data_IF_374448135999
#
_entry.id   IF_374448135999
#
_cell.length_a   1.000
_cell.length_b   1.000
_cell.length_c   1.000
_cell.angle_alpha   90.00
_cell.angle_beta   90.00
_cell.angle_gamma   90.00
#
_symmetry.space_group_name_H-M   'P 1'
#
loop_
_entity.id
_entity.type
_entity.pdbx_description
1 polymer ?
#
# COMPACT_ATOMS: atom_id res chain seq x y z
N UNK A 1 15.96 25.90 -13.79
CA UNK A 1 14.83 26.25 -13.66
C UNK A 1 13.56 26.04 -14.67
N UNK A 2 12.87 24.52 -13.99
CA UNK A 2 11.21 24.62 -14.56
C UNK A 2 10.82 23.58 -13.34
N UNK A 3 9.94 24.62 -12.06
CA UNK A 3 8.93 24.17 -11.52
C UNK A 3 7.87 24.80 -11.72
N UNK A 4 7.05 24.55 -12.29
CA UNK A 4 5.78 25.21 -13.13
C UNK A 4 4.63 25.82 -12.25
N UNK A 5 4.59 26.71 -11.90
CA UNK A 5 3.20 27.10 -11.26
C UNK A 5 2.27 26.20 -11.08
N UNK A 6 1.87 25.61 -10.28
CA UNK A 6 0.69 25.20 -9.94
C UNK A 6 -0.63 25.70 -9.99
N UNK A 7 -0.81 26.85 -10.73
CA UNK A 7 -2.11 27.87 -11.08
C UNK A 7 -3.17 26.55 -11.35
N UNK A 8 -3.98 26.77 -10.95
CA UNK A 8 -5.45 26.21 -11.69
C UNK A 8 -5.18 25.31 -13.27
N UNK A 9 -5.49 23.97 -13.37
CA UNK A 9 -6.07 23.25 -14.32
C UNK A 9 -7.37 24.19 -14.79
N UNK A 10 -7.29 24.45 -16.03
CA UNK A 10 -8.50 24.97 -16.50
C UNK A 10 -9.75 24.02 -16.44
N UNK A 11 -11.09 24.10 -16.03
CA UNK A 11 -12.25 23.44 -15.76
C UNK A 11 -12.87 23.66 -17.52
N UNK A 12 -12.09 23.15 -18.19
CA UNK A 12 -13.04 22.61 -19.61
C UNK A 12 -11.61 22.10 -20.39
N UNK A 13 -12.44 20.80 -20.72
CA UNK A 13 -11.35 20.29 -21.99
C UNK A 13 -11.35 18.73 -21.72
N UNK A 14 -11.34 18.39 -22.79
CA UNK A 14 -11.91 16.63 -23.39
C UNK A 14 -11.16 15.88 -22.15
N UNK A 15 -11.44 14.51 -21.46
CA UNK A 15 -11.14 13.62 -21.27
C UNK A 15 -9.74 13.12 -22.15
N UNK A 16 -8.27 13.54 -22.50
CA UNK A 16 -6.99 13.25 -22.24
C UNK A 16 -6.92 12.11 -21.88
N UNK A 17 -6.38 11.13 -22.32
CA UNK A 17 -6.17 9.49 -22.25
C UNK A 17 -4.72 9.56 -21.14
N UNK A 18 -4.91 9.97 -20.26
CA UNK A 18 -4.26 9.78 -18.97
C UNK A 18 -3.88 8.43 -18.59
N UNK A 19 -2.67 7.90 -18.99
CA UNK A 19 -2.23 7.12 -18.38
C UNK A 19 -2.10 6.49 -16.91
N UNK A 20 -3.00 5.50 -16.58
CA UNK A 20 -3.67 4.96 -15.58
C UNK A 20 -2.48 3.73 -15.16
N UNK A 21 -1.45 3.69 -15.08
CA UNK A 21 -0.51 1.94 -14.75
C UNK A 21 -1.40 0.47 -14.43
N UNK A 22 -0.79 -0.11 -14.74
CA UNK A 22 -1.51 -1.55 -14.80
C UNK A 22 -1.94 -1.94 -13.00
N UNK A 23 -0.88 -1.28 -12.14
CA UNK A 23 -0.89 -1.46 -10.90
C UNK A 23 -2.16 -0.60 -10.16
N UNK A 24 -2.70 0.48 -10.67
CA UNK A 24 -3.81 1.16 -10.23
C UNK A 24 -5.00 0.25 -9.79
N UNK A 25 -5.31 0.58 -8.74
CA UNK A 25 -6.60 -0.16 -7.70
C UNK A 25 -7.47 0.90 -6.91
N UNK A 26 -8.43 1.04 -7.19
CA UNK A 26 -9.10 1.19 -5.89
C UNK A 26 -8.65 1.35 -4.51
N UNK A 27 -9.05 2.65 -3.54
CA UNK A 27 -8.61 2.47 -2.29
C UNK A 27 -9.49 1.81 -1.28
N UNK A 28 -9.02 1.38 -0.85
CA UNK A 28 -9.20 0.66 0.49
C UNK A 28 -9.27 1.58 2.20
N UNK A 29 -10.31 1.02 3.00
CA UNK A 29 -10.25 1.90 4.13
C UNK A 29 -9.30 2.84 4.52
N UNK A 30 -8.34 1.96 4.84
CA UNK A 30 -6.88 2.26 5.28
C UNK A 30 -6.29 3.55 4.88
N UNK A 31 -6.11 3.08 3.51
CA UNK A 31 -5.77 4.28 2.54
C UNK A 31 -6.67 5.65 2.07
N UNK A 32 -8.16 5.39 2.86
CA UNK A 32 -8.99 6.56 2.69
C UNK A 32 -8.67 7.20 4.37
N UNK A 33 -8.03 6.82 5.23
CA UNK A 33 -8.03 7.13 6.16
C UNK A 33 -6.65 8.16 6.53
N UNK A 34 -5.65 6.96 5.52
CA UNK A 34 -4.40 8.37 5.04
C UNK A 34 -4.71 8.97 4.62
N UNK A 35 -5.66 9.43 3.44
CA UNK A 35 -5.84 10.60 2.91
C UNK A 35 -6.17 11.67 3.95
N UNK A 36 -7.22 11.00 4.92
CA UNK A 36 -8.39 12.21 5.71
C UNK A 36 -6.63 12.75 6.83
N UNK A 37 -5.99 11.67 7.05
CA UNK A 37 -4.71 11.81 7.88
C UNK A 37 -3.85 13.41 7.37
N UNK A 38 -3.48 12.73 6.43
CA UNK A 38 -2.62 14.02 5.51
C UNK A 38 -3.46 15.70 5.54
N UNK A 39 -4.69 15.38 5.02
CA UNK A 39 -5.88 16.38 4.88
C UNK A 39 -5.77 17.44 6.16
N UNK A 40 -6.07 16.81 7.41
CA UNK A 40 -6.42 16.98 8.46
C UNK A 40 -5.36 17.64 9.07
N UNK A 41 -3.83 17.03 8.58
CA UNK A 41 -2.55 17.47 9.16
C UNK A 41 -2.26 19.01 8.15
N UNK A 42 -2.74 19.06 7.17
CA UNK A 42 -2.35 20.28 6.37
C UNK A 42 -3.25 21.42 6.91
N UNK A 43 -4.65 21.23 6.96
CA UNK A 43 -5.72 22.36 7.22
C UNK A 43 -5.25 22.68 8.82
N UNK A 44 -4.43 22.01 9.13
CA UNK A 44 -3.93 22.66 10.88
C UNK A 44 -2.98 23.37 10.92
N UNK A 45 -2.22 22.80 10.17
CA UNK A 45 -0.66 23.21 9.91
C UNK A 45 -0.24 24.19 8.64
N UNK A 46 -0.97 24.76 7.98
CA UNK A 46 -0.77 25.88 6.49
C UNK A 46 -0.37 27.31 7.03
N UNK A 47 0.62 27.77 6.90
CA UNK A 47 0.67 29.26 7.24
C UNK A 47 0.08 30.08 5.74
N UNK A 48 -0.41 29.57 5.09
CA UNK A 48 -0.99 30.07 4.25
C UNK A 48 -2.38 30.39 3.88
N UNK A 49 -2.89 32.26 3.80
CA UNK A 49 -4.45 32.22 4.06
C UNK A 49 -5.04 31.72 2.22
N UNK A 50 -5.89 31.84 2.54
CA UNK A 50 -6.94 31.28 1.15
C UNK A 50 -6.17 31.71 -0.38
N UNK A 51 -5.60 32.94 -0.85
CA UNK A 51 -5.31 33.43 -1.12
C UNK A 51 -3.35 33.96 -1.41
N UNK A 52 -3.02 33.51 -0.20
CA UNK A 52 -1.64 33.85 0.04
C UNK A 52 -0.80 32.29 -0.48
N UNK A 53 0.69 32.92 -0.91
CA UNK A 53 1.60 32.25 -0.85
C UNK A 53 2.17 31.63 0.97
N UNK A 54 2.55 30.94 0.62
CA UNK A 54 2.69 30.01 2.42
C UNK A 54 4.22 29.13 2.16
N UNK A 55 4.63 29.04 3.03
CA UNK A 55 6.05 27.79 2.84
C UNK A 55 5.40 26.36 3.34
N UNK A 56 4.43 26.17 4.09
CA UNK A 56 3.40 25.06 4.22
C UNK A 56 2.09 24.74 3.43
N UNK A 57 2.44 24.45 2.65
CA UNK A 57 0.88 23.88 1.25
C UNK A 57 0.98 22.58 1.02
N UNK A 58 1.74 21.95 1.45
CA UNK A 58 1.18 20.60 1.58
C UNK A 58 1.57 19.52 2.59
N UNK A 59 0.66 18.60 3.27
CA UNK A 59 0.06 17.70 4.13
C UNK A 59 0.41 16.74 3.44
N UNK A 60 1.64 15.25 3.88
CA UNK A 60 1.49 13.97 3.22
C UNK A 60 1.40 13.40 4.68
N UNK A 61 1.04 11.52 4.88
CA UNK A 61 0.84 11.08 5.48
C UNK A 61 1.31 9.26 4.62
N UNK A 62 2.00 8.85 5.57
CA UNK A 62 2.83 7.19 5.13
C UNK A 62 2.22 6.01 6.36
N UNK A 63 1.68 5.19 5.62
CA UNK A 63 1.32 4.20 6.55
C UNK A 63 2.61 3.03 6.61
N UNK A 64 2.70 2.66 7.14
CA UNK A 64 4.15 1.58 7.59
C UNK A 64 3.14 0.40 7.78
N UNK A 65 4.17 -0.59 7.56
CA UNK A 65 3.50 -2.01 7.34
C UNK A 65 2.87 -3.05 8.68
N UNK A 66 3.16 -2.09 9.69
CA UNK A 66 2.55 -2.73 10.75
C UNK A 66 1.50 -1.34 11.09
N UNK A 67 0.83 -0.84 10.02
CA UNK A 67 -0.13 0.06 9.97
C UNK A 67 -0.45 1.43 10.89
N UNK A 68 0.39 1.20 11.23
CA UNK A 68 1.04 3.12 12.07
C UNK A 68 1.19 3.72 11.11
N UNK A 69 0.57 5.00 11.03
CA UNK A 69 0.23 6.45 10.25
C UNK A 69 1.40 7.42 10.49
N UNK A 70 2.29 8.40 10.00
CA UNK A 70 2.89 9.13 10.32
C UNK A 70 2.84 10.11 9.22
N UNK A 71 2.67 11.41 9.41
CA UNK A 71 1.92 12.41 8.94
C UNK A 71 3.34 14.00 9.00
N UNK A 72 3.56 14.40 7.62
CA UNK A 72 4.47 15.57 7.55
C UNK A 72 4.15 16.77 6.79
N UNK A 73 4.20 18.03 6.96
CA UNK A 73 4.22 19.09 6.44
C UNK A 73 5.30 19.40 5.50
N UNK A 74 5.08 19.83 4.03
CA UNK A 74 6.61 20.32 3.34
C UNK A 74 7.56 21.29 4.52
N UNK A 75 8.55 21.84 4.29
CA UNK A 75 9.05 22.74 4.27
C UNK A 75 9.71 23.34 3.15
N UNK A 76 8.93 24.69 2.34
CA UNK A 76 9.57 25.20 1.34
C UNK A 76 10.69 26.01 1.19
N UNK A 77 12.04 25.52 0.98
CA UNK A 77 12.76 26.35 0.88
C UNK A 77 14.28 26.41 -0.94
N UNK A 78 14.03 27.56 -1.49
CA UNK A 78 15.22 27.40 -2.60
C UNK A 78 15.80 26.58 -3.02
N UNK A 79 16.93 25.94 -2.05
CA UNK A 79 17.80 24.92 -2.44
C UNK A 79 17.08 23.62 -2.10
N UNK A 80 15.44 23.43 -2.43
CA UNK A 80 15.13 22.02 -2.17
C UNK A 80 14.48 21.35 -1.13
N UNK A 81 13.83 22.73 -0.47
CA UNK A 81 13.64 22.14 0.75
C UNK A 81 12.72 20.78 0.94
N UNK A 82 12.63 20.07 1.73
CA UNK A 82 12.27 18.64 1.87
C UNK A 82 10.10 18.84 1.22
N UNK A 83 9.90 18.17 0.46
CA UNK A 83 8.24 17.90 0.02
C UNK A 83 7.76 17.16 1.24
N UNK A 84 6.37 16.98 1.54
CA UNK A 84 5.98 16.55 2.62
C UNK A 84 5.81 15.39 2.43
N UNK A 85 5.95 14.36 1.46
CA UNK A 85 6.14 12.96 1.37
C UNK A 85 7.47 12.43 2.45
N UNK A 86 8.73 13.49 2.14
CA UNK A 86 9.79 13.28 2.40
C UNK A 86 9.69 13.39 4.15
N UNK A 87 9.26 14.47 4.74
CA UNK A 87 8.82 14.64 6.13
C UNK A 87 8.18 13.76 6.54
N UNK A 88 7.13 12.77 5.81
CA UNK A 88 6.27 12.02 6.85
C UNK A 88 6.94 10.76 6.43
N UNK A 89 8.04 10.28 5.71
CA UNK A 89 8.69 9.47 5.59
C UNK A 89 10.01 9.28 6.70
N UNK A 90 10.88 10.77 7.16
CA UNK A 90 11.54 10.86 7.89
C UNK A 90 10.54 10.91 9.32
N UNK A 91 9.75 11.07 9.27
CA UNK A 91 8.84 10.82 10.87
C UNK A 91 8.63 9.21 11.12
N UNK A 92 7.98 8.50 10.18
CA UNK A 92 8.05 7.23 10.20
C UNK A 92 9.36 6.56 10.56
N UNK A 93 10.56 7.04 10.18
CA UNK A 93 11.76 6.42 10.37
C UNK A 93 12.16 6.96 11.58
N UNK A 94 12.16 8.07 12.30
CA UNK A 94 12.55 8.51 13.64
C UNK A 94 11.52 7.86 14.83
N UNK A 95 10.18 7.46 14.52
CA UNK A 95 9.37 6.20 15.14
C UNK A 95 9.63 4.67 15.19
N UNK A 96 10.53 4.43 14.86
CA UNK A 96 11.01 3.26 14.53
C UNK A 96 10.53 2.35 12.93
N UNK A 97 9.80 2.66 12.30
CA UNK A 97 8.95 2.39 11.36
C UNK A 97 10.36 2.19 10.47
N UNK A 98 10.34 1.08 9.34
CA UNK A 98 11.21 0.48 8.65
C UNK A 98 10.36 0.23 7.22
N UNK A 99 9.63 -0.54 7.02
CA UNK A 99 8.83 -0.88 5.66
C UNK A 99 7.69 0.31 5.45
N UNK A 100 7.28 0.86 4.50
CA UNK A 100 5.99 1.81 4.29
C UNK A 100 5.53 0.90 3.20
N UNK A 101 3.97 0.81 3.37
CA UNK A 101 3.05 0.70 2.67
C UNK A 101 1.97 1.12 1.95
N UNK A 102 1.97 2.46 2.33
CA UNK A 102 1.01 3.77 1.51
C UNK A 102 1.88 4.73 1.49
N UNK A 103 1.55 5.71 0.68
CA UNK A 103 1.84 6.94 0.93
C UNK A 103 1.03 8.39 0.10
N UNK A 104 0.31 9.11 0.34
CA UNK A 104 -0.36 9.92 0.05
C UNK A 104 0.33 11.68 -0.21
N UNK A 105 -0.18 12.48 -0.66
CA UNK A 105 0.64 14.13 -0.41
C UNK A 105 -1.55 14.74 -0.80
N UNK A 106 -1.26 16.05 0.26
CA UNK A 106 -2.84 16.70 0.18
C UNK A 106 -2.00 18.38 0.42
N UNK A 107 -2.84 18.74 -0.71
CA UNK A 107 -2.30 20.25 -0.90
C UNK A 107 -3.62 20.85 0.38
N UNK A 108 -3.55 21.69 0.56
CA UNK A 108 -4.01 22.79 1.60
C UNK A 108 -5.06 23.26 0.57
N UNK A 109 -6.13 24.21 1.84
CA UNK A 109 -7.68 24.47 0.87
C UNK A 109 -8.37 23.71 0.11
N UNK A 110 -8.14 22.59 0.65
CA UNK A 110 -9.10 21.78 -0.44
C UNK A 110 -8.53 21.22 -1.43
N UNK A 111 -7.25 21.83 -2.27
CA UNK A 111 -7.10 21.02 -3.47
C UNK A 111 -7.03 19.54 -3.67
N UNK A 112 -6.87 18.82 -2.76
CA UNK A 112 -7.04 17.54 -2.63
C UNK A 112 -6.30 16.86 -2.75
N UNK A 113 -5.56 15.50 -3.13
CA UNK A 113 -4.82 14.84 -3.32
C UNK A 113 -3.62 14.98 -4.68
N UNK A 114 -2.99 15.18 -4.46
CA UNK A 114 -1.68 15.50 -5.43
C UNK A 114 -0.48 14.70 -5.99
N UNK A 115 -0.71 14.08 -7.01
CA UNK A 115 0.59 13.88 -7.36
C UNK A 115 2.19 13.54 -6.31
N UNK A 116 3.16 12.96 -6.61
CA UNK A 116 4.68 13.02 -6.38
C UNK A 116 5.18 13.65 -6.84
N UNK A 117 6.11 14.79 -6.53
CA UNK A 117 6.96 15.23 -7.75
C UNK A 117 7.98 14.33 -7.95
N UNK A 118 8.81 14.65 -9.28
CA UNK A 118 9.65 14.17 -9.84
C UNK A 118 10.63 13.62 -8.99
N UNK A 119 10.98 14.46 -7.67
CA UNK A 119 11.87 14.36 -6.62
C UNK A 119 11.49 13.30 -5.72
N UNK A 120 10.12 13.16 -5.50
CA UNK A 120 10.07 11.91 -4.52
C UNK A 120 9.68 10.88 -5.17
N UNK A 121 9.02 10.61 -6.49
CA UNK A 121 8.97 9.61 -7.09
C UNK A 121 10.64 9.27 -7.08
N UNK A 122 11.50 9.83 -7.57
CA UNK A 122 12.89 8.93 -7.73
C UNK A 122 13.43 8.15 -6.58
N UNK A 123 12.93 9.32 -4.92
CA UNK A 123 12.88 8.70 -3.72
C UNK A 123 12.45 7.50 -3.57
N UNK A 124 10.89 7.23 -3.97
CA UNK A 124 10.12 5.82 -4.29
C UNK A 124 10.58 4.81 -4.78
N UNK A 125 10.96 5.09 -6.05
CA UNK A 125 11.64 3.90 -6.47
C UNK A 125 12.68 3.41 -6.72
N UNK A 126 14.18 4.33 -5.63
CA UNK A 126 15.21 3.62 -4.96
C UNK A 126 15.16 3.18 -3.87
N UNK A 127 14.38 3.64 -2.72
CA UNK A 127 13.99 2.66 -1.82
C UNK A 127 13.08 2.30 -1.54
N UNK A 128 11.84 2.29 -2.24
CA UNK A 128 10.47 1.90 -1.68
C UNK A 128 9.89 1.67 -3.12
N UNK A 129 10.31 0.63 -3.79
CA UNK A 129 9.82 0.50 -4.75
C UNK A 129 8.50 -0.71 -4.75
N UNK A 130 8.29 -1.20 -4.20
CA UNK A 130 7.00 -1.87 -3.33
C UNK A 130 5.48 -0.82 -2.93
N UNK A 131 6.00 -0.03 -2.51
CA UNK A 131 5.18 0.99 -1.53
C UNK A 131 4.18 1.23 -2.55
N UNK A 132 2.86 1.79 -1.96
CA UNK A 132 1.83 2.50 -2.86
C UNK A 132 1.79 3.47 -2.55
N UNK A 133 1.11 4.11 -3.80
CA UNK A 133 1.49 5.63 -3.71
C UNK A 133 -0.24 6.07 -4.07
N UNK A 134 -0.67 7.10 -3.32
CA UNK A 134 -2.24 7.42 -4.22
C UNK A 134 -2.09 9.08 -4.95
N UNK A 135 -2.64 8.51 -6.03
CA UNK A 135 -2.61 9.70 -7.02
C UNK A 135 -4.09 10.02 -7.56
N UNK A 136 -4.25 11.20 -8.07
CA UNK A 136 -4.98 11.59 -8.53
C UNK A 136 -5.67 11.38 -9.95
N UNK A 137 -6.61 10.52 -10.21
CA UNK A 137 -6.67 10.62 -11.62
C UNK A 137 -8.47 10.88 -12.26
N UNK A 138 -8.90 10.84 -13.16
CA UNK A 138 -9.85 11.49 -13.45
C UNK A 138 -11.15 10.28 -13.06
N UNK A 139 -10.78 9.53 -12.47
CA UNK A 139 -12.13 8.50 -11.72
C UNK A 139 -12.08 8.28 -10.23
N UNK A 140 -11.40 9.48 -9.67
CA UNK A 140 -10.65 10.11 -8.62
C UNK A 140 -9.90 9.13 -7.92
N UNK A 141 -8.84 9.35 -6.75
CA UNK A 141 -7.47 8.85 -6.03
C UNK A 141 -7.76 7.15 -6.73
N UNK A 142 -6.43 6.94 -7.09
CA UNK A 142 -6.07 5.54 -7.15
C UNK A 142 -4.89 5.38 -6.59
N UNK A 143 -4.48 4.43 -5.65
CA UNK A 143 -3.58 3.39 -5.29
C UNK A 143 -2.53 2.67 -6.26
N UNK A 144 -1.34 3.02 -6.93
CA UNK A 144 -0.48 2.92 -7.30
C UNK A 144 0.91 1.91 -6.74
N UNK A 145 1.40 1.30 -7.37
CA UNK A 145 3.05 1.26 -7.11
C UNK A 145 4.03 2.16 -7.26
N UNK A 146 4.82 2.67 -6.50
CA UNK A 146 6.20 3.25 -6.52
C UNK A 146 6.60 3.19 -7.78
N UNK A 147 7.26 2.03 -8.21
CA UNK A 147 7.67 1.75 -9.31
C UNK A 147 7.21 2.03 -11.07
N UNK A 148 5.86 2.12 -10.64
CA UNK A 148 5.06 2.72 -11.99
C UNK A 148 5.05 4.27 -12.29
N UNK A 149 5.50 4.72 -11.59
CA UNK A 149 5.53 6.49 -11.56
C UNK A 149 6.53 7.14 -12.07
N UNK A 150 7.62 5.91 -12.96
CA UNK A 150 8.56 6.39 -13.78
C UNK A 150 8.93 5.74 -14.91
N UNK A 151 8.27 5.46 -15.83
CA UNK A 151 8.95 4.66 -17.09
C UNK A 151 10.00 4.42 -17.38
N UNK A 152 10.56 3.82 -17.51
CA UNK A 152 12.46 3.90 -17.76
C UNK A 152 13.48 4.19 -16.94
N UNK A 153 12.83 4.02 -15.16
CA UNK A 153 13.83 4.93 -14.23
C UNK A 153 15.12 4.65 -14.80
N UNK A 154 15.75 5.44 -14.04
CA UNK A 154 17.41 5.35 -13.47
C UNK A 154 17.23 4.70 -12.59
N UNK A 155 17.46 3.32 -11.86
CA UNK A 155 17.80 3.15 -10.41
C UNK A 155 18.99 3.69 -10.20
N UNK A 156 19.09 4.66 -9.18
CA UNK A 156 20.15 4.64 -8.14
C UNK A 156 21.16 3.31 -7.94
N UNK A 157 21.97 3.31 -7.77
CA UNK A 157 23.13 2.26 -7.21
C UNK A 157 24.08 2.48 -6.12
N UNK A 158 24.79 1.97 -5.43
CA UNK A 158 25.86 2.53 -4.24
C UNK A 158 26.99 2.64 -5.03
N UNK A 159 27.05 1.99 -6.43
CA UNK A 159 28.10 2.47 -6.93
C UNK A 159 28.73 3.59 -7.79
N UNK A 160 27.96 4.53 -7.55
CA UNK A 160 27.86 6.16 -7.99
C UNK A 160 27.05 7.14 -7.02
N UNK A 161 28.41 7.73 -6.15
CA UNK A 161 28.01 8.88 -5.49
C UNK A 161 27.15 8.79 -4.13
N UNK A 162 27.81 8.31 -3.08
CA UNK A 162 27.88 8.22 -1.75
C UNK A 162 26.87 6.79 -1.18
N UNK A 163 27.88 6.00 -0.30
CA UNK A 163 27.02 4.61 0.13
C UNK A 163 25.92 4.84 1.15
N UNK A 164 24.64 5.17 0.52
CA UNK A 164 23.52 4.60 0.68
C UNK A 164 22.81 2.98 0.40
N UNK A 165 22.42 2.11 1.54
CA UNK A 165 22.84 1.05 0.78
C UNK A 165 20.80 0.73 0.79
N UNK A 166 20.25 0.92 -0.01
CA UNK A 166 18.54 0.77 -0.33
C UNK A 166 17.89 -0.85 0.59
N UNK A 167 18.81 -1.42 0.94
CA UNK A 167 18.76 -2.53 1.77
C UNK A 167 17.96 -1.97 2.79
N UNK A 168 18.81 -0.89 3.82
CA UNK A 168 18.38 -0.47 5.00
C UNK A 168 17.30 0.16 4.91
N UNK A 169 16.31 0.44 3.97
CA UNK A 169 14.96 0.70 4.07
C UNK A 169 14.10 -0.39 3.54
N UNK A 170 14.81 -1.89 3.40
CA UNK A 170 14.49 -3.09 2.94
C UNK A 170 14.35 -3.76 3.75
N UNK A 171 14.10 -3.44 5.15
CA UNK A 171 15.11 -4.25 6.57
C UNK A 171 13.68 -5.12 6.94
N UNK A 172 13.93 -6.73 6.56
CA UNK A 172 13.19 -8.03 6.78
C UNK A 172 12.77 -8.17 8.31
N UNK A 173 13.59 -7.56 9.01
CA UNK A 173 13.48 -7.87 10.27
C UNK A 173 12.33 -6.52 11.04
N UNK A 174 12.15 -5.75 11.07
CA UNK A 174 11.29 -4.93 11.07
C UNK A 174 10.09 -4.99 10.75
N UNK A 175 10.08 -5.77 9.27
CA UNK A 175 8.88 -5.98 8.06
C UNK A 175 7.34 -6.44 9.02
N UNK A 176 7.77 -7.02 10.11
CA UNK A 176 6.80 -7.98 10.25
C UNK A 176 6.76 -8.85 9.77
N UNK A 177 5.81 -9.79 10.41
CA UNK A 177 5.54 -11.12 9.04
C UNK A 177 4.45 -10.24 8.17
N UNK A 178 4.97 -11.40 6.83
CA UNK A 178 3.94 -10.76 5.77
C UNK A 178 2.32 -10.93 6.30
N UNK A 179 1.62 -9.77 5.85
CA UNK A 179 0.07 -9.51 6.01
C UNK A 179 -0.41 -10.32 4.92
N UNK A 180 -1.38 -11.40 5.04
CA UNK A 180 -2.55 -11.96 4.12
C UNK A 180 -3.90 -11.70 4.89
N UNK A 181 -4.14 -10.31 3.82
CA UNK A 181 -5.90 -10.06 4.32
C UNK A 181 -7.12 -10.90 3.82
N UNK A 182 -7.93 -10.54 4.43
CA UNK A 182 -8.99 -11.32 4.84
C UNK A 182 -10.44 -10.45 4.73
N UNK A 183 -11.47 -11.33 3.83
CA UNK A 183 -12.72 -10.77 4.45
C UNK A 183 -13.51 -10.78 5.67
N UNK A 184 -13.45 -9.88 6.65
CA UNK A 184 -14.24 -10.29 8.32
C UNK A 184 -14.96 -11.72 7.85
N UNK A 185 -15.73 -11.91 6.80
CA UNK A 185 -16.61 -13.13 6.95
C UNK A 185 -15.91 -14.35 7.51
N UNK A 186 -14.50 -14.58 6.85
CA UNK A 186 -13.84 -15.61 7.14
C UNK A 186 -12.99 -15.84 8.64
N UNK A 187 -12.85 -14.51 9.35
CA UNK A 187 -12.66 -15.06 10.49
C UNK A 187 -13.09 -15.90 11.62
N UNK A 188 -14.27 -16.38 11.97
CA UNK A 188 -14.58 -17.43 12.73
C UNK A 188 -14.00 -18.44 11.69
N UNK A 189 -14.18 -19.09 10.66
CA UNK A 189 -13.82 -20.05 10.38
C UNK A 189 -11.91 -20.38 9.99
N UNK A 190 -11.82 -19.11 10.20
CA UNK A 190 -9.85 -19.59 10.05
C UNK A 190 -9.89 -19.29 11.65
N UNK A 191 -10.54 -18.86 12.54
CA UNK A 191 -10.19 -19.00 14.30
C UNK A 191 -10.46 -20.14 14.85
N UNK A 192 -11.48 -21.30 13.58
CA UNK A 192 -11.66 -22.33 14.38
C UNK A 192 -10.81 -23.62 13.80
N UNK A 193 -9.65 -22.86 13.01
CA UNK A 193 -8.82 -23.91 11.79
C UNK A 193 -9.56 -24.67 10.73
N UNK A 194 -10.95 -24.39 10.61
CA UNK A 194 -12.36 -24.94 9.48
C UNK A 194 -11.40 -24.85 8.03
N UNK A 195 -10.91 -23.40 7.86
CA UNK A 195 -10.23 -22.77 6.67
C UNK A 195 -8.69 -22.37 7.29
N UNK A 196 -8.07 -23.66 6.26
CA UNK A 196 -6.42 -23.64 6.43
C UNK A 196 -5.71 -22.99 5.12
N UNK A 197 -6.38 -22.94 3.64
CA UNK A 197 -5.70 -22.54 2.46
C UNK A 197 -6.61 -21.15 2.42
N UNK A 198 -5.96 -20.21 1.10
CA UNK A 198 -6.18 -19.22 0.53
C UNK A 198 -5.70 -19.04 -0.54
N UNK A 199 -6.43 -18.93 -1.78
CA UNK A 199 -6.25 -19.12 -3.09
C UNK A 199 -5.89 -17.51 -3.29
N UNK A 200 -4.90 -16.67 -3.62
CA UNK A 200 -4.55 -15.72 -4.34
C UNK A 200 -4.10 -15.55 -5.92
N UNK A 201 -4.68 -14.35 -6.36
CA UNK A 201 -4.32 -14.09 -7.43
C UNK A 201 -3.23 -12.45 -7.57
N UNK A 202 -2.16 -12.70 -7.95
CA UNK A 202 -0.91 -11.30 -8.37
C UNK A 202 -1.15 -10.54 -6.91
N UNK A 203 -0.85 -11.30 -5.77
CA UNK A 203 -1.01 -11.15 -3.72
C UNK A 203 0.21 -12.38 -3.72
N UNK A 204 1.52 -12.41 -3.61
CA UNK A 204 2.61 -13.10 -3.27
C UNK A 204 2.43 -13.36 -2.34
N UNK A 205 2.71 -14.41 -1.66
CA UNK A 205 3.08 -14.46 -0.06
C UNK A 205 4.56 -15.00 0.04
N UNK A 206 5.25 -15.20 1.39
CA UNK A 206 5.99 -15.75 2.11
C UNK A 206 5.90 -17.03 2.76
N UNK A 207 6.54 -18.11 2.59
CA UNK A 207 7.21 -19.10 3.62
C UNK A 207 7.54 -18.77 4.83
N UNK A 208 6.81 -19.23 6.26
CA UNK A 208 6.98 -18.77 7.41
C UNK A 208 5.58 -17.91 8.24
N UNK A 209 6.59 -16.99 9.51
CA UNK A 209 5.63 -16.38 9.68
C UNK A 209 4.85 -14.92 9.13
N UNK A 210 3.43 -15.37 9.36
CA UNK A 210 2.56 -14.40 8.50
C UNK A 210 1.47 -13.92 9.46
N UNK A 211 0.79 -12.64 9.09
CA UNK A 211 -0.07 -11.88 10.05
C UNK A 211 -1.25 -12.09 9.27
N UNK A 212 -2.40 -12.65 9.15
CA UNK A 212 -4.10 -12.72 9.31
C UNK A 212 -4.50 -11.49 9.70
N UNK A 213 -4.38 -10.66 8.45
CA UNK A 213 -5.60 -9.13 8.94
C UNK A 213 -7.18 -9.47 8.63
N UNK A 214 -7.99 -9.52 9.18
CA UNK A 214 -9.50 -9.44 8.90
C UNK A 214 -9.94 -7.78 9.03
N UNK A 215 -10.62 -7.50 7.72
CA UNK A 215 -10.91 -6.48 7.83
C UNK A 215 -12.27 -5.32 8.14
N UNK A 216 -11.91 -5.84 9.77
CA UNK A 216 -13.45 -5.81 10.69
C UNK A 216 -13.09 -4.18 11.40
N UNK A 217 -14.29 -3.95 11.79
CA UNK A 217 -14.20 -2.43 12.75
C UNK A 217 -14.87 -2.72 14.22
N UNK A 218 -13.87 -3.42 14.94
CA UNK A 218 -12.42 -3.18 14.83
C UNK A 218 -11.60 -4.06 13.92
N UNK A 219 -10.14 -4.02 13.76
CA UNK A 219 -9.49 -4.78 12.71
C UNK A 219 -9.24 -6.01 13.70
N UNK A 220 -9.31 -6.94 13.17
CA UNK A 220 -8.76 -8.24 14.14
C UNK A 220 -7.45 -8.81 12.82
N UNK A 221 -6.55 -9.17 13.89
CA UNK A 221 -5.46 -9.35 13.39
C UNK A 221 -4.71 -10.97 14.42
N UNK A 222 -4.29 -12.07 13.17
CA UNK A 222 -4.40 -13.29 13.54
C UNK A 222 -3.05 -13.71 13.30
N UNK A 223 -2.06 -14.02 14.63
CA UNK A 223 -0.75 -14.60 13.92
C UNK A 223 -0.44 -16.17 13.71
N UNK A 224 0.35 -16.27 12.80
CA UNK A 224 0.36 -17.08 12.36
C UNK A 224 1.53 -17.31 10.74
N UNK A 225 1.63 -18.77 10.78
CA UNK A 225 2.72 -19.53 9.65
C UNK A 225 1.96 -19.60 8.62
N UNK A 226 2.83 -19.61 7.30
CA UNK A 226 2.40 -19.89 5.90
C UNK A 226 3.80 -21.05 5.67
N UNK A 227 2.85 -22.69 6.02
CA UNK A 227 3.77 -23.73 5.82
C UNK A 227 3.83 -24.06 4.67
N UNK A 228 3.07 -23.71 3.24
CA UNK A 228 2.94 -24.10 2.09
C UNK A 228 2.81 -23.12 0.65
N UNK A 229 3.08 -23.07 -0.42
CA UNK A 229 2.43 -22.24 -1.09
C UNK A 229 2.63 -23.58 -2.34
N UNK A 230 1.87 -23.61 -3.21
CA UNK A 230 1.35 -24.20 -4.44
C UNK A 230 0.87 -23.30 -5.17
N UNK A 231 1.77 -23.12 -6.38
CA UNK A 231 1.17 -22.39 -8.07
C UNK A 231 0.69 -23.03 -8.52
N UNK A 232 -0.79 -22.78 -9.25
CA UNK A 232 -0.94 -23.35 -10.41
C UNK A 232 -1.49 -22.02 -11.07
N UNK A 233 -2.67 -23.08 -12.23
CA UNK A 233 -3.58 -22.50 -12.81
C UNK A 233 -4.76 -22.47 -12.50
N UNK A 234 -6.07 -21.55 -11.91
CA UNK A 234 -7.25 -21.35 -12.01
C UNK A 234 -7.79 -22.80 -12.47
N UNK A 235 -7.61 -23.14 -13.52
CA UNK A 235 -8.08 -24.62 -13.96
C UNK A 235 -7.70 -25.56 -13.49
N UNK A 236 -6.70 -25.91 -12.73
CA UNK A 236 -5.84 -26.84 -11.80
C UNK A 236 -6.40 -26.99 -10.46
N UNK A 237 -6.73 -25.88 -9.48
CA UNK A 237 -7.57 -25.74 -8.45
C UNK A 237 -8.72 -27.15 -8.42
N UNK A 238 -8.64 -27.65 -7.06
CA UNK A 238 -8.99 -29.08 -7.33
C UNK A 238 -10.02 -29.42 -5.92
N UNK A 239 -10.74 -30.12 -5.67
CA UNK A 239 -11.73 -30.30 -4.44
C UNK A 239 -11.59 -30.19 -3.30
N UNK A 240 -10.48 -31.01 -3.21
CA UNK A 240 -9.23 -30.68 -2.12
C UNK A 240 -8.80 -29.20 -1.54
N UNK A 241 -8.42 -28.53 -2.57
CA UNK A 241 -8.73 -26.76 -1.95
C UNK A 241 -9.78 -26.36 -1.81
N UNK A 242 -10.35 -26.48 -2.21
CA UNK A 242 -11.99 -25.75 -2.50
C UNK A 242 -12.38 -26.65 -0.44
N UNK A 243 -12.52 -27.36 -0.33
CA UNK A 243 -12.71 -27.73 1.15
C UNK A 243 -11.82 -27.15 2.16
N UNK A 244 -10.68 -27.17 1.78
CA UNK A 244 -9.45 -26.44 2.75
C UNK A 244 -10.17 -24.93 2.94
N UNK A 245 -10.40 -24.43 2.15
CA UNK A 245 -11.31 -22.69 1.99
C UNK A 245 -12.33 -22.84 2.40
N UNK A 246 -13.46 -23.90 2.75
CA UNK A 246 -14.74 -23.84 3.35
C UNK A 246 -15.50 -24.39 2.41
N UNK A 247 -15.62 -24.87 1.03
CA UNK A 247 -16.40 -24.99 0.01
C UNK A 247 -16.52 -26.31 -0.12
N UNK A 248 -17.19 -26.72 -1.37
CA UNK A 248 -17.69 -28.04 -1.49
C UNK A 248 -16.62 -28.49 -2.35
N UNK A 249 -16.54 -27.56 -3.76
CA UNK A 249 -16.14 -28.18 -5.19
C UNK A 249 -15.00 -27.18 -5.24
N UNK A 250 -14.16 -27.51 -6.56
CA UNK A 250 -13.19 -26.30 -7.23
C UNK A 250 -13.92 -25.73 -8.04
N UNK A 251 -15.51 -26.42 -8.91
CA UNK A 251 -16.40 -25.25 -9.58
C UNK A 251 -16.53 -24.04 -8.96
N UNK A 252 -16.99 -24.12 -6.92
CA UNK A 252 -17.97 -23.30 -6.14
C UNK A 252 -16.24 -22.14 -6.04
N UNK A 253 -14.91 -23.24 -5.48
CA UNK A 253 -13.72 -21.60 -5.49
C UNK A 253 -13.68 -21.41 -6.63
N UNK A 254 -13.43 -21.60 -7.51
CA UNK A 254 -13.30 -20.74 -8.91
C UNK A 254 -14.37 -19.64 -9.33
N UNK A 255 -16.00 -19.90 -9.02
CA UNK A 255 -16.69 -18.53 -9.38
C UNK A 255 -16.56 -18.18 -7.81
N UNK A 256 -16.17 -18.21 -7.01
CA UNK A 256 -16.01 -17.60 -5.16
C UNK A 256 -14.72 -16.57 -5.84
N UNK A 257 -14.11 -17.02 -6.40
CA UNK A 257 -12.74 -16.23 -6.79
C UNK A 257 -12.85 -14.87 -7.53
N UNK A 258 -14.23 -15.04 -8.55
CA UNK A 258 -14.60 -13.96 -9.27
C UNK A 258 -15.19 -12.89 -8.86
N UNK A 259 -15.48 -13.29 -7.59
CA UNK A 259 -15.91 -12.21 -6.34
C UNK A 259 -15.06 -11.04 -6.06
N UNK A 260 -14.04 -11.27 -6.01
CA UNK A 260 -12.71 -10.97 -5.53
C UNK A 260 -11.95 -10.63 -6.82
N UNK A 261 -11.87 -11.24 -8.10
CA UNK A 261 -10.93 -11.09 -9.34
C UNK A 261 -11.79 -11.08 -10.39
N UNK A 262 -12.37 -9.84 -10.57
CA UNK A 262 -13.92 -10.47 -11.89
C UNK A 262 -13.15 -10.68 -13.07
N UNK A 263 -11.78 -10.59 -13.39
CA UNK A 263 -11.01 -10.67 -14.60
C UNK A 263 -10.57 -11.66 -14.77
N UNK A 264 -10.51 -12.67 -13.91
CA UNK A 264 -9.90 -13.76 -13.58
C UNK A 264 -10.43 -15.30 -14.49
N UNK A 265 -9.15 -15.65 -15.01
CA UNK A 265 -9.37 -16.90 -16.44
C UNK A 265 -8.64 -18.12 -16.04
N UNK A 266 -9.33 -19.26 -16.55
CA UNK A 266 -8.59 -19.99 -16.27
C UNK A 266 -7.44 -20.65 -16.02
N UNK A 267 -6.51 -19.78 -17.22
CA UNK A 267 -4.96 -19.92 -17.76
C UNK A 267 -4.70 -18.77 -16.83
N UNK A 268 -4.83 -17.97 -16.01
CA UNK A 268 -4.49 -17.12 -14.96
C UNK A 268 -3.56 -18.23 -13.62
N UNK A 269 -2.31 -18.20 -13.67
CA UNK A 269 -1.60 -18.21 -12.06
C UNK A 269 -2.26 -18.06 -10.85
N UNK A 270 -2.23 -19.34 -9.93
CA UNK A 270 -2.69 -18.21 -8.35
C UNK A 270 -2.00 -19.70 -7.41
N UNK A 271 -1.75 -18.64 -6.70
CA UNK A 271 -1.17 -19.34 -5.06
C UNK A 271 -2.32 -19.22 -4.72
N UNK A 272 -1.86 -20.96 -4.54
CA UNK A 272 -2.66 -21.74 -2.85
C UNK A 272 -1.76 -21.92 -1.97
N UNK A 273 -2.00 -20.42 -1.04
CA UNK A 273 -1.45 -20.72 0.00
C UNK A 273 -2.13 -21.25 1.33
N UNK A 274 -1.55 -22.16 2.19
CA UNK A 274 -1.57 -23.17 3.57
C UNK A 274 -1.16 -22.38 4.54
N UNK A 275 -1.82 -22.46 5.27
CA UNK A 275 -1.42 -21.16 6.77
C UNK A 275 -1.82 -22.35 7.51
N UNK A 276 -1.06 -21.92 8.76
CA UNK A 276 -1.55 -22.37 10.12
C UNK A 276 -1.89 -20.96 11.20
N UNK A 277 -2.78 -20.86 12.14
CA UNK A 277 -2.56 -19.84 13.16
C UNK A 277 -1.99 -20.68 14.47
N UNK A 278 -1.36 -19.43 14.82
CA UNK A 278 -0.80 -19.57 16.34
C UNK A 278 -1.41 -19.61 17.32
N UNK A 279 -1.43 -20.16 18.12
CA UNK A 279 -2.67 -19.99 19.53
C UNK A 279 -1.87 -19.19 20.40
N UNK A 280 -1.48 -18.74 20.33
CA UNK A 280 -0.58 -17.84 20.92
C UNK A 280 -1.70 -16.16 21.94
N UNK A 281 -2.62 -16.57 22.31
CA UNK A 281 -3.78 -16.10 23.29
C UNK A 281 -2.84 -16.37 24.79
N UNK A 282 -1.91 -16.46 25.16
CA UNK A 282 -1.63 -17.05 26.91
C UNK A 282 -0.32 -16.81 26.90
N UNK A 283 0.15 -15.96 27.01
CA UNK A 283 1.24 -15.36 27.30
C UNK A 283 1.33 -14.18 27.95
N UNK A 284 0.93 -13.65 28.68
CA UNK A 284 1.54 -12.35 29.76
C UNK A 284 3.09 -12.83 29.80
N UNK A 285 3.72 -11.84 29.82
CA UNK A 285 5.03 -11.47 30.62
C UNK A 285 5.12 -9.83 30.25
N UNK A 286 5.94 -9.34 31.20
CA UNK A 286 5.42 -8.42 32.51
C UNK A 286 6.14 -6.92 32.48
#
# INVERSE_FOLDING_TARGET
MIFGDCRRLPANGKAENVYVPPSARSLDDDERELVELARRTIDAHTDAGPDEDGVHTMGAAVMAADYRMFAGVNLYHFTGGPCAELVALGAARAQGARQMRCIVAVGNHGRGVIGPCGRDRQVFVDYYPTMRVIVPTPAGPRSVLAADLMPLTQRWTPEGMGSLDPSLYQDPETAGPPIIRFNPRYLEVVRSGAKTKTTRFRDPARLGPARLVFESDPEVVLPAEVTGIRHCPVSELTDQDAQAEGLTTAAELREGLKSHYPDLSGTDEVDVITFQINDETAADTP
#
